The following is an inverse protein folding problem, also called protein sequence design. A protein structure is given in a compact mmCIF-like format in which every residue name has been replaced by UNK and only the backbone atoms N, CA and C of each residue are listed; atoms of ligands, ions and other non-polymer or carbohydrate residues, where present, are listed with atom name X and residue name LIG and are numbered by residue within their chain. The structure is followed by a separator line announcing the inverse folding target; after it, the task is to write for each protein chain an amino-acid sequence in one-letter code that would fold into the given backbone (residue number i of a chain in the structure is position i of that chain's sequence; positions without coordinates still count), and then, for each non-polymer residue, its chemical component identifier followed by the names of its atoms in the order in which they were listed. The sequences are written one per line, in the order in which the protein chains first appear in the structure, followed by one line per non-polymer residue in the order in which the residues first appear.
data_IF_520690862376
#
_entry.id   IF_520690862376
#
_cell.length_a   1.000
_cell.length_b   1.000
_cell.length_c   1.000
_cell.angle_alpha   90.00
_cell.angle_beta   90.00
_cell.angle_gamma   90.00
#
_symmetry.space_group_name_H-M   'P 1'
#
loop_
_entity.id
_entity.type
_entity.pdbx_description
1 polymer ?
#
# COMPACT_ATOMS: atom_id res chain seq x y z
N UNK A 1 -0.70 -10.46 -2.97
CA UNK A 1 -0.66 -9.48 -4.19
C UNK A 1 0.59 -8.91 -4.63
N UNK A 2 1.79 -8.77 -3.83
CA UNK A 2 2.95 -8.19 -4.32
C UNK A 2 3.80 -9.28 -5.12
N UNK A 3 3.51 -10.48 -4.42
CA UNK A 3 4.15 -11.78 -5.22
C UNK A 3 3.49 -12.12 -6.40
N UNK A 4 2.40 -11.80 -6.78
CA UNK A 4 1.43 -11.62 -8.51
C UNK A 4 1.90 -10.63 -8.99
N UNK A 5 2.51 -9.40 -8.66
CA UNK A 5 2.76 -8.27 -9.07
C UNK A 5 4.52 -8.80 -9.46
N UNK A 6 5.35 -9.48 -8.80
CA UNK A 6 6.56 -9.44 -8.46
C UNK A 6 6.84 -10.46 -9.82
N UNK A 7 5.88 -12.00 -10.02
CA UNK A 7 6.27 -13.14 -11.21
C UNK A 7 5.63 -12.09 -12.39
N UNK A 8 4.55 -11.29 -12.34
CA UNK A 8 4.84 -10.50 -13.37
C UNK A 8 5.24 -9.71 -13.87
N UNK A 9 6.47 -9.09 -13.13
CA UNK A 9 7.57 -7.94 -13.35
C UNK A 9 8.53 -9.06 -13.63
N UNK A 10 8.69 -9.95 -13.24
CA UNK A 10 10.32 -11.10 -13.72
C UNK A 10 9.70 -11.28 -14.86
N UNK A 11 8.39 -12.01 -15.42
CA UNK A 11 7.92 -12.22 -16.85
C UNK A 11 8.82 -11.14 -17.78
N UNK A 12 8.79 -9.82 -17.36
CA UNK A 12 8.51 -8.55 -18.10
C UNK A 12 10.23 -8.35 -18.49
N UNK A 13 10.80 -8.58 -17.13
CA UNK A 13 12.32 -8.72 -16.93
C UNK A 13 13.36 -9.78 -18.28
N UNK A 14 12.50 -11.21 -18.16
CA UNK A 14 13.06 -12.27 -18.83
C UNK A 14 12.18 -11.79 -20.34
N UNK A 15 11.57 -11.09 -20.45
CA UNK A 15 10.89 -11.00 -21.99
C UNK A 15 12.06 -9.65 -22.75
N UNK A 16 12.51 -8.65 -21.89
CA UNK A 16 13.55 -8.03 -22.38
C UNK A 16 14.59 -7.91 -22.08
N UNK A 17 15.60 -9.13 -21.23
CA UNK A 17 16.64 -9.84 -21.20
C UNK A 17 17.15 -8.97 -20.46
N UNK A 18 16.43 -8.47 -19.11
CA UNK A 18 16.76 -7.37 -18.39
C UNK A 18 16.93 -7.90 -16.30
N UNK A 19 18.18 -7.72 -15.89
CA UNK A 19 17.84 -8.62 -14.68
C UNK A 19 17.94 -7.17 -13.75
N UNK A 20 16.57 -7.31 -13.31
CA UNK A 20 15.85 -6.00 -12.59
C UNK A 20 15.97 -6.39 -11.30
N UNK A 21 16.26 -6.54 -10.03
CA UNK A 21 16.03 -7.23 -8.69
C UNK A 21 15.00 -6.21 -8.14
N UNK A 22 13.89 -7.27 -7.70
CA UNK A 22 12.66 -6.49 -7.43
C UNK A 22 12.38 -6.10 -5.88
N UNK A 23 11.92 -5.43 -5.68
CA UNK A 23 12.01 -4.95 -4.03
C UNK A 23 10.57 -6.31 -3.10
N UNK A 24 11.23 -6.75 -1.91
CA UNK A 24 10.85 -7.44 -1.77
C UNK A 24 10.48 -7.10 0.06
N UNK A 25 9.63 -6.08 0.28
CA UNK A 25 9.39 -5.53 1.17
C UNK A 25 9.31 -6.71 2.41
N UNK A 26 10.02 -6.57 3.96
CA UNK A 26 9.60 -7.22 5.09
C UNK A 26 8.51 -7.07 5.71
N UNK A 27 7.68 -8.26 5.89
CA UNK A 27 6.42 -7.97 6.83
C UNK A 27 6.01 -6.84 7.77
N UNK A 28 7.73 -6.52 8.79
CA UNK A 28 7.68 -5.76 9.72
C UNK A 28 7.26 -3.77 9.19
N UNK A 29 7.99 -3.96 8.14
CA UNK A 29 8.09 -2.68 7.07
C UNK A 29 6.49 -2.65 6.62
N UNK A 30 6.13 -3.40 6.23
CA UNK A 30 4.44 -2.85 5.68
C UNK A 30 3.58 -2.93 7.10
N UNK A 31 3.74 -3.72 8.12
CA UNK A 31 3.04 -3.46 8.98
C UNK A 31 3.13 -1.97 9.92
N UNK A 32 4.10 -1.15 9.70
CA UNK A 32 4.91 0.16 9.75
C UNK A 32 3.86 1.20 8.82
N UNK A 33 4.18 0.73 7.64
CA UNK A 33 3.50 1.53 7.16
C UNK A 33 1.83 1.55 6.62
N UNK A 34 1.59 0.17 6.69
CA UNK A 34 -0.27 0.16 7.16
C UNK A 34 -0.70 1.22 8.73
N UNK A 35 0.07 1.05 9.58
CA UNK A 35 -0.24 1.84 10.78
C UNK A 35 0.10 3.54 10.33
N UNK A 36 0.74 3.41 9.51
CA UNK A 36 1.01 5.15 9.82
C UNK A 36 0.34 5.54 8.49
N UNK A 37 -0.30 4.86 7.30
CA UNK A 37 -1.36 5.28 6.63
C UNK A 37 -2.82 5.24 7.35
N UNK A 38 -2.59 4.46 7.95
CA UNK A 38 -3.99 4.25 8.70
C UNK A 38 -4.53 5.37 9.57
N UNK A 39 -3.27 6.07 10.23
CA UNK A 39 -3.31 6.97 11.31
C UNK A 39 -3.43 8.29 10.75
N UNK A 40 -2.60 8.72 9.85
CA UNK A 40 -2.67 9.88 9.08
C UNK A 40 -4.16 9.42 7.90
N UNK A 41 -4.37 8.84 7.45
CA UNK A 41 -5.42 8.74 6.59
C UNK A 41 -7.02 9.19 7.33
N UNK A 42 -6.94 8.01 8.62
CA UNK A 42 -8.18 8.56 9.09
C UNK A 42 -8.16 9.63 9.78
N UNK A 43 -6.78 10.08 9.97
CA UNK A 43 -6.88 11.87 10.38
C UNK A 43 -7.45 12.74 9.54
N UNK A 44 -7.13 12.63 8.30
CA UNK A 44 -7.14 13.74 7.03
C UNK A 44 -8.86 13.08 7.15
N UNK A 45 -8.96 11.89 6.84
CA UNK A 45 -10.50 11.65 6.35
C UNK A 45 -11.54 12.78 7.12
N UNK A 46 -11.03 12.54 8.75
CA UNK A 46 -11.81 13.33 9.83
C UNK A 46 -11.60 14.60 9.77
N UNK A 47 -10.53 14.98 9.69
CA UNK A 47 -10.19 16.67 9.52
C UNK A 47 -10.77 17.04 7.87
N UNK A 48 -11.11 16.58 6.99
CA UNK A 48 -11.98 16.59 5.39
C UNK A 48 -13.47 16.70 5.88
N UNK A 49 -14.45 15.66 6.66
CA UNK A 49 -15.23 15.83 7.18
C UNK A 49 -15.23 17.54 7.91
N UNK A 50 -15.05 17.40 8.93
CA UNK A 50 -14.98 19.02 9.55
C UNK A 50 -14.66 19.84 9.22
N UNK A 51 -13.52 20.16 8.24
CA UNK A 51 -13.37 21.12 7.17
C UNK A 51 -14.25 21.48 5.92
N UNK A 52 -15.33 20.49 5.92
CA UNK A 52 -15.95 20.61 4.61
C UNK A 52 -15.01 19.78 3.32
N UNK A 53 -13.82 19.53 3.75
CA UNK A 53 -13.08 19.89 2.24
C UNK A 53 -12.91 18.35 1.80
N UNK A 54 -13.51 17.98 0.42
CA UNK A 54 -14.13 17.11 -0.24
C UNK A 54 -12.55 16.21 -0.44
N UNK A 55 -11.31 16.80 -1.00
CA UNK A 55 -10.44 16.55 -1.26
C UNK A 55 -9.22 15.66 -0.01
N UNK A 56 -9.80 16.10 0.82
CA UNK A 56 -8.90 15.67 2.32
C UNK A 56 -10.02 14.20 2.49
N UNK A 57 -10.97 13.92 2.52
CA UNK A 57 -11.90 13.27 2.90
C UNK A 57 -11.41 12.06 1.50
N UNK A 58 -11.24 12.20 0.35
CA UNK A 58 -10.68 11.31 -0.66
C UNK A 58 -9.27 10.96 -0.59
N UNK A 59 -8.75 11.76 -0.03
CA UNK A 59 -7.00 11.58 0.05
C UNK A 59 -7.58 10.31 1.46
N UNK A 60 -7.68 10.95 2.46
CA UNK A 60 -7.76 10.32 3.52
C UNK A 60 -8.31 8.62 3.62
N UNK A 61 -9.18 8.83 2.86
CA UNK A 61 -10.19 7.81 2.50
C UNK A 61 -9.32 6.39 1.72
N UNK A 62 -8.44 7.15 0.52
CA UNK A 62 -7.30 5.77 0.03
C UNK A 62 -6.50 5.93 0.80
N UNK A 63 -5.71 6.49 1.57
CA UNK A 63 -4.92 6.34 2.61
C UNK A 63 -5.30 4.95 3.39
N UNK A 64 -6.36 5.41 4.11
CA UNK A 64 -7.51 4.03 4.79
C UNK A 64 -7.22 2.93 3.82
N UNK A 65 -7.77 2.80 3.27
CA UNK A 65 -7.96 1.74 2.03
C UNK A 65 -6.77 1.41 2.03
N UNK A 66 -5.70 1.89 1.28
CA UNK A 66 -3.87 1.54 1.33
C UNK A 66 -3.83 0.84 2.61
N UNK A 67 -3.80 1.33 4.28
CA UNK A 67 -3.57 0.55 5.20
C UNK A 67 -4.36 -0.55 5.08
N UNK A 68 -5.60 -1.04 4.64
CA UNK A 68 -6.67 -2.27 4.64
C UNK A 68 -5.45 -3.47 3.91
N UNK A 69 -4.96 -2.97 2.27
CA UNK A 69 -4.43 -4.04 1.47
C UNK A 69 -3.03 -4.03 2.11
N UNK A 70 -2.31 -3.41 2.81
CA UNK A 70 -0.79 -3.43 3.49
C UNK A 70 -1.24 -4.95 4.75
N UNK A 71 -2.34 -4.52 5.35
CA UNK A 71 -2.53 -6.06 6.62
C UNK A 71 -3.10 -7.42 5.40
N UNK A 72 -3.89 -6.64 4.43
CA UNK A 72 -3.75 -8.03 3.71
C UNK A 72 -2.89 -9.14 3.12
N UNK A 73 -1.96 -8.21 2.66
CA UNK A 73 -0.39 -8.69 2.15
C UNK A 73 0.55 -9.35 3.32
N UNK A 74 0.17 -8.94 4.54
CA UNK A 74 0.75 -9.25 5.77
C UNK A 74 0.56 -10.47 5.94
N UNK A 75 -0.86 -10.73 6.13
CA UNK A 75 -1.61 -11.69 6.38
C UNK A 75 -1.36 -13.43 5.08
N UNK A 76 -0.75 -13.00 4.31
CA UNK A 76 -1.25 -13.47 2.97
C UNK A 76 0.26 -14.48 3.01
N UNK A 77 1.41 -14.01 3.63
CA UNK A 77 2.70 -14.60 4.02
C UNK A 77 2.88 -15.82 4.71
N UNK A 78 1.65 -15.88 6.38
CA UNK A 78 1.74 -17.04 6.69
C UNK A 78 0.80 -18.33 6.28
#
# INVERSE_FOLDING_TARGET
MLSEINTTLNKVNDALDVNVSLPTPNDDRLAKASAVNFLLGTTAFCYGLLSKKKSYCVIGGLSVLSALFLNEEIGRDK
#
